data_IF_989978829979
#
_entry.id   IF_989978829979
#
_cell.length_a   1.000
_cell.length_b   1.000
_cell.length_c   1.000
_cell.angle_alpha   90.00
_cell.angle_beta   90.00
_cell.angle_gamma   90.00
#
_symmetry.space_group_name_H-M   'P 1'
#
loop_
_entity.id
_entity.type
_entity.pdbx_description
1 polymer ?
#
# COMPACT_ATOMS: atom_id res chain seq x y z
N UNK A 1 23.11 -90.36 0.11
CA UNK A 1 23.52 -90.31 1.55
C UNK A 1 23.50 -88.61 2.57
N UNK A 2 23.05 -88.42 4.09
CA UNK A 2 21.87 -87.64 4.62
C UNK A 2 22.75 -86.47 5.16
N UNK A 3 22.35 -86.01 6.46
CA UNK A 3 20.59 -86.02 6.59
C UNK A 3 19.34 -84.78 6.74
N UNK A 4 18.08 -84.49 6.61
CA UNK A 4 17.00 -85.56 7.54
C UNK A 4 16.91 -84.52 8.61
N UNK A 5 16.24 -83.83 9.35
CA UNK A 5 15.20 -83.84 10.06
C UNK A 5 13.95 -82.65 10.05
N UNK A 6 13.00 -83.02 9.89
CA UNK A 6 11.87 -83.42 10.41
C UNK A 6 11.27 -82.23 11.31
N UNK A 7 10.32 -81.34 11.85
CA UNK A 7 9.12 -81.73 11.24
C UNK A 7 8.10 -79.99 12.14
N UNK A 8 7.48 -79.63 11.20
CA UNK A 8 6.13 -78.59 11.98
C UNK A 8 6.27 -77.63 12.82
N UNK A 9 5.53 -76.33 12.88
CA UNK A 9 4.43 -76.16 11.96
C UNK A 9 3.92 -74.90 12.12
N UNK A 10 3.21 -74.11 11.07
CA UNK A 10 2.44 -73.05 10.88
C UNK A 10 1.51 -72.87 11.53
N UNK A 11 0.46 -71.77 12.33
CA UNK A 11 0.37 -70.45 11.19
C UNK A 11 0.17 -69.39 11.93
N UNK A 12 0.26 -68.33 10.95
CA UNK A 12 -0.56 -66.75 10.91
C UNK A 12 0.13 -66.06 11.93
N UNK A 13 0.78 -64.46 11.14
CA UNK A 13 -0.01 -63.45 11.04
C UNK A 13 1.18 -62.97 9.66
N UNK A 14 0.70 -62.93 8.68
CA UNK A 14 0.88 -62.17 7.47
C UNK A 14 0.49 -60.92 7.63
N UNK A 15 0.97 -59.56 7.36
CA UNK A 15 1.20 -58.60 7.61
C UNK A 15 -0.11 -58.32 6.22
N UNK A 16 -1.20 -57.36 5.74
CA UNK A 16 -1.92 -56.99 5.42
C UNK A 16 -2.06 -55.24 5.31
N UNK A 17 -1.07 -54.48 5.13
CA UNK A 17 -1.58 -52.82 5.13
C UNK A 17 -2.59 -52.48 4.56
N UNK A 18 -2.76 -51.94 5.46
CA UNK A 18 -4.56 -51.17 6.00
C UNK A 18 -4.51 -49.88 5.12
N UNK A 19 -4.54 -49.63 3.89
CA UNK A 19 -4.64 -48.36 2.87
C UNK A 19 -5.97 -47.62 3.65
N UNK A 20 -5.89 -46.25 4.44
CA UNK A 20 -6.90 -45.22 4.57
C UNK A 20 -8.16 -45.01 2.97
N UNK A 21 -9.37 -44.73 3.74
CA UNK A 21 -10.06 -44.79 2.51
C UNK A 21 -10.67 -42.98 1.82
N UNK A 22 -10.46 -43.39 0.98
CA UNK A 22 -10.65 -41.87 0.21
C UNK A 22 -11.87 -41.27 0.40
N UNK A 23 -11.79 -40.03 0.96
CA UNK A 23 -12.98 -39.46 1.85
C UNK A 23 -13.27 -38.63 -0.05
N UNK A 24 -14.14 -38.68 -0.16
CA UNK A 24 -14.99 -38.02 -1.35
C UNK A 24 -15.07 -36.34 -1.37
N UNK A 25 -13.95 -35.49 -2.07
CA UNK A 25 -14.38 -34.27 -2.58
C UNK A 25 -16.38 -34.23 -2.73
N UNK A 26 -16.57 -33.77 -2.05
CA UNK A 26 -18.03 -33.01 -2.59
C UNK A 26 -17.38 -31.82 -3.25
N UNK A 27 -17.49 -31.85 -4.52
CA UNK A 27 -17.83 -30.47 -5.68
C UNK A 27 -18.42 -29.52 -5.29
N UNK A 28 -17.91 -28.22 -4.80
CA UNK A 28 -18.62 -26.96 -4.83
C UNK A 28 -18.28 -26.44 -6.22
N UNK A 29 -19.90 -26.27 -6.64
CA UNK A 29 -20.19 -25.40 -8.09
C UNK A 29 -20.94 -24.29 -7.71
N UNK A 30 -19.77 -23.24 -7.87
CA UNK A 30 -19.67 -21.92 -7.71
C UNK A 30 -18.71 -21.13 -9.02
N UNK A 31 -18.30 -21.62 -9.82
CA UNK A 31 -17.80 -20.72 -10.90
C UNK A 31 -18.59 -20.57 -11.78
N UNK A 32 -19.17 -19.39 -11.29
CA UNK A 32 -19.81 -18.34 -12.65
C UNK A 32 -19.10 -17.99 -13.99
N UNK A 33 -19.11 -18.96 -14.52
CA UNK A 33 -17.90 -18.85 -16.19
C UNK A 33 -18.97 -17.43 -16.40
N UNK A 34 -18.96 -16.45 -16.19
CA UNK A 34 -19.00 -15.51 -17.51
C UNK A 34 -18.43 -15.35 -18.73
N UNK A 35 -17.82 -16.07 -19.01
CA UNK A 35 -17.24 -16.55 -20.80
C UNK A 35 -18.34 -15.60 -21.57
N UNK A 36 -18.65 -13.98 -21.23
CA UNK A 36 -19.02 -13.46 -22.60
C UNK A 36 -18.32 -13.60 -23.97
N UNK A 37 -19.07 -13.93 -24.91
CA UNK A 37 -18.37 -14.14 -26.02
C UNK A 37 -17.77 -13.03 -26.66
N UNK A 38 -16.77 -13.16 -26.34
CA UNK A 38 -15.95 -12.00 -27.67
C UNK A 38 -16.41 -11.79 -29.14
N UNK A 39 -17.85 -11.28 -29.35
CA UNK A 39 -18.29 -10.40 -30.33
C UNK A 39 -16.89 -9.74 -31.19
N UNK A 40 -16.31 -10.19 -31.94
CA UNK A 40 -15.39 -9.46 -32.64
C UNK A 40 -15.68 -7.78 -33.17
N UNK A 41 -16.79 -6.93 -32.94
CA UNK A 41 -16.52 -5.85 -33.55
C UNK A 41 -15.78 -4.94 -33.30
N UNK A 42 -14.84 -5.01 -34.29
CA UNK A 42 -13.39 -3.91 -34.22
C UNK A 42 -13.40 -2.66 -33.89
N UNK A 43 -12.84 -2.27 -32.93
CA UNK A 43 -12.59 -0.53 -32.83
C UNK A 43 -13.66 -0.09 -31.37
N UNK A 44 -14.13 0.50 -31.64
CA UNK A 44 -15.17 1.06 -30.70
C UNK A 44 -15.96 0.41 -29.23
N UNK A 45 -16.21 -0.60 -29.70
CA UNK A 45 -16.71 -1.03 -28.62
C UNK A 45 -15.98 -1.96 -27.44
N UNK A 46 -14.95 -2.82 -28.57
CA UNK A 46 -13.75 -2.93 -27.28
C UNK A 46 -12.86 -1.88 -26.29
N UNK A 47 -12.90 -0.85 -26.82
CA UNK A 47 -11.95 0.34 -26.37
C UNK A 47 -13.62 0.96 -25.25
N UNK A 48 -14.39 1.12 -25.14
CA UNK A 48 -15.86 1.27 -24.47
C UNK A 48 -15.62 0.20 -23.38
N UNK A 49 -15.75 -0.99 -23.93
CA UNK A 49 -15.77 -2.33 -22.85
C UNK A 49 -14.43 -2.14 -21.45
N UNK A 50 -13.23 -1.93 -22.43
CA UNK A 50 -11.82 -1.83 -21.29
C UNK A 50 -12.14 -0.46 -20.71
N UNK A 51 -12.72 0.83 -21.11
CA UNK A 51 -13.40 1.89 -19.80
C UNK A 51 -13.84 1.47 -19.07
N UNK A 52 -14.89 0.77 -19.11
CA UNK A 52 -16.08 0.68 -17.70
C UNK A 52 -15.35 -0.30 -17.19
N UNK A 53 -14.66 -1.67 -18.00
CA UNK A 53 -13.87 -2.67 -16.92
C UNK A 53 -13.34 -1.95 -16.14
N UNK A 54 -12.21 -0.87 -16.38
CA UNK A 54 -11.30 -0.01 -15.67
C UNK A 54 -12.16 0.75 -14.48
N UNK A 55 -13.52 1.23 -14.96
CA UNK A 55 -14.21 2.07 -14.30
C UNK A 55 -14.51 1.21 -12.54
N UNK A 56 -15.05 0.24 -13.27
CA UNK A 56 -15.51 -1.20 -12.42
C UNK A 56 -14.42 -1.20 -11.36
N UNK A 57 -13.24 -1.62 -12.03
CA UNK A 57 -12.09 -2.07 -11.14
C UNK A 57 -11.71 -1.17 -9.84
N UNK A 58 -11.64 0.08 -10.60
CA UNK A 58 -11.30 1.23 -9.73
C UNK A 58 -12.91 1.20 -8.38
N UNK A 59 -13.95 1.17 -8.91
CA UNK A 59 -14.71 1.12 -7.72
C UNK A 59 -14.20 0.17 -6.78
N UNK A 60 -14.08 -1.33 -7.01
CA UNK A 60 -14.09 -2.25 -6.76
C UNK A 60 -12.84 -2.23 -5.84
N UNK A 61 -11.48 -1.32 -6.18
CA UNK A 61 -10.53 -1.40 -5.04
C UNK A 61 -10.86 -0.14 -4.32
N UNK A 62 -11.71 0.63 -4.69
CA UNK A 62 -12.16 1.46 -3.51
C UNK A 62 -13.09 0.95 -2.62
N UNK A 63 -13.74 0.36 -2.75
CA UNK A 63 -14.65 -0.31 -2.08
C UNK A 63 -14.04 -1.52 -0.92
N UNK A 64 -12.91 -1.95 -1.52
CA UNK A 64 -12.11 -2.92 -1.13
C UNK A 64 -11.22 -2.32 -0.03
N UNK A 65 -11.01 -1.17 -0.37
CA UNK A 65 -9.23 -0.24 0.16
C UNK A 65 -8.09 -0.91 -0.36
N UNK A 66 -8.08 -1.53 -1.72
CA UNK A 66 -6.97 -1.95 -2.29
C UNK A 66 -6.49 -0.91 -3.23
N UNK A 67 -4.71 -0.65 -3.62
CA UNK A 67 -4.28 0.05 -4.65
C UNK A 67 -4.45 -0.14 -5.78
N UNK A 68 -5.15 0.04 -6.71
CA UNK A 68 -5.21 0.18 -8.06
C UNK A 68 -3.99 0.02 -8.84
N UNK A 69 -3.48 -1.31 -8.62
CA UNK A 69 -2.03 -1.63 -9.47
C UNK A 69 -2.08 -1.80 -11.20
N UNK A 70 -0.68 -0.97 -11.68
CA UNK A 70 -0.38 -0.84 -12.82
C UNK A 70 -0.41 -2.26 -14.03
N UNK A 71 0.01 -2.94 -12.53
CA UNK A 71 -0.24 -4.70 -13.42
C UNK A 71 -1.30 -4.91 -13.78
N UNK A 72 -2.49 -5.02 -12.60
CA UNK A 72 -3.79 -5.49 -12.96
C UNK A 72 -4.21 -4.63 -14.01
N UNK A 73 -4.19 -3.64 -14.04
CA UNK A 73 -5.12 -3.11 -15.11
C UNK A 73 -4.54 -3.48 -16.42
N UNK A 74 -3.41 -3.69 -16.83
CA UNK A 74 -2.64 -4.42 -18.07
C UNK A 74 -3.01 -6.62 -17.91
N UNK A 75 -3.06 -7.18 -16.68
CA UNK A 75 -3.63 -8.13 -16.87
C UNK A 75 -5.10 -8.52 -16.89
N UNK A 76 -6.35 -7.73 -16.20
CA UNK A 76 -7.63 -8.06 -16.02
C UNK A 76 -7.90 -7.15 -17.03
N UNK A 77 -7.38 -5.85 -17.94
CA UNK A 77 -8.88 -5.19 -18.80
C UNK A 77 -7.85 -5.02 -20.20
N UNK A 78 -6.49 -4.96 -20.70
CA UNK A 78 -5.55 -4.37 -21.36
C UNK A 78 -5.22 -5.74 -22.24
N UNK A 79 -4.92 -6.27 -21.56
CA UNK A 79 -4.99 -7.85 -22.44
C UNK A 79 -3.25 -7.28 -23.02
N UNK A 80 -3.47 -7.96 -24.38
CA UNK A 80 -2.21 -7.80 -25.40
C UNK A 80 -2.36 -5.93 -26.07
N UNK A 81 -3.78 -5.34 -25.75
CA UNK A 81 -3.85 -4.08 -25.91
C UNK A 81 -3.17 -3.27 -24.97
N UNK A 82 -1.71 -3.25 -24.35
CA UNK A 82 -1.31 -2.59 -23.67
C UNK A 82 -1.19 -1.37 -24.16
N UNK A 83 -0.78 -0.70 -25.61
CA UNK A 83 -0.37 0.37 -26.12
C UNK A 83 -1.73 1.34 -25.81
N UNK A 84 -2.65 0.52 -25.73
CA UNK A 84 -4.26 1.45 -25.55
C UNK A 84 -4.11 2.28 -24.30
N UNK A 85 -3.38 1.95 -23.19
CA UNK A 85 -3.23 2.39 -21.73
C UNK A 85 -3.91 3.90 -21.92
N UNK A 86 -3.36 4.38 -22.52
CA UNK A 86 -2.94 6.27 -21.81
C UNK A 86 -4.80 6.42 -22.63
N UNK A 87 -5.18 6.49 -23.50
CA UNK A 87 -6.42 6.47 -24.12
C UNK A 87 -7.48 6.10 -22.94
N UNK A 88 -7.93 4.46 -23.22
CA UNK A 88 -8.21 4.24 -21.86
C UNK A 88 -8.40 4.65 -20.43
N UNK A 89 -7.45 4.94 -20.38
CA UNK A 89 -7.46 5.83 -18.80
C UNK A 89 -7.46 7.05 -18.09
N UNK A 90 -7.62 7.76 -19.50
CA UNK A 90 -7.99 9.06 -20.10
C UNK A 90 -9.37 9.15 -20.18
N UNK A 91 -9.92 8.68 -21.18
CA UNK A 91 -11.51 8.09 -20.85
C UNK A 91 -12.22 7.71 -19.29
N UNK A 92 -11.63 6.64 -18.74
CA UNK A 92 -11.70 6.34 -17.59
C UNK A 92 -11.58 7.43 -16.79
N UNK A 93 -10.62 8.04 -16.51
CA UNK A 93 -10.91 9.42 -15.71
C UNK A 93 -11.98 10.14 -15.89
N UNK A 94 -12.27 10.79 -17.09
CA UNK A 94 -13.69 11.54 -17.54
C UNK A 94 -14.41 10.91 -17.28
N UNK A 95 -15.12 9.60 -17.52
CA UNK A 95 -16.23 8.52 -16.67
C UNK A 95 -16.46 8.96 -15.01
N UNK A 96 -15.12 8.99 -14.15
CA UNK A 96 -14.84 8.63 -12.96
C UNK A 96 -15.33 10.02 -12.20
N UNK A 97 -14.64 11.05 -13.36
CA UNK A 97 -14.84 12.58 -12.79
C UNK A 97 -16.57 13.07 -13.09
N UNK A 98 -17.42 12.54 -13.91
CA UNK A 98 -18.49 13.13 -14.77
C UNK A 98 -19.69 12.21 -14.02
N UNK A 99 -19.29 10.99 -14.02
CA UNK A 99 -20.47 10.33 -13.36
C UNK A 99 -20.40 9.84 -11.68
N UNK A 100 -19.51 9.99 -11.02
CA UNK A 100 -18.92 9.50 -9.70
C UNK A 100 -18.33 10.09 -8.94
N UNK A 101 -18.04 11.63 -9.55
CA UNK A 101 -16.94 12.54 -8.99
C UNK A 101 -15.82 12.39 -8.29
N UNK A 102 -15.49 11.21 -8.52
CA UNK A 102 -14.18 10.49 -8.46
C UNK A 102 -13.13 10.86 -9.06
N UNK A 103 -11.88 10.11 -9.09
CA UNK A 103 -10.62 10.60 -9.97
C UNK A 103 -9.82 9.15 -9.35
N UNK A 104 -8.66 8.79 -9.84
CA UNK A 104 -7.35 8.42 -9.84
C UNK A 104 -6.56 8.92 -9.80
N UNK A 105 -5.85 8.93 -8.39
CA UNK A 105 -5.06 9.61 -7.55
C UNK A 105 -3.90 8.42 -7.34
N UNK A 106 -2.79 9.48 -7.98
CA UNK A 106 -1.32 8.54 -7.88
C UNK A 106 -1.01 8.10 -6.62
N UNK A 107 -0.51 7.33 -5.85
CA UNK A 107 0.04 6.68 -4.70
C UNK A 107 1.86 7.01 -4.96
N UNK A 108 2.26 7.76 -3.73
CA UNK A 108 3.83 8.20 -3.82
C UNK A 108 4.12 6.58 -3.78
N UNK A 109 5.33 6.43 -4.40
CA UNK A 109 5.98 4.93 -3.89
C UNK A 109 6.42 5.16 -2.61
N UNK A 110 6.27 3.87 -1.98
CA UNK A 110 6.59 3.64 -0.83
C UNK A 110 8.06 4.11 -0.05
N UNK A 111 8.55 4.66 0.35
CA UNK A 111 9.55 5.05 0.96
C UNK A 111 10.40 3.59 1.14
N UNK A 112 11.80 4.03 0.67
CA UNK A 112 12.61 2.90 1.08
C UNK A 112 13.35 3.33 2.16
N UNK A 113 12.84 3.05 3.43
CA UNK A 113 13.11 3.42 4.60
C UNK A 113 13.90 3.18 5.37
N UNK A 114 14.28 1.98 5.63
CA UNK A 114 15.79 0.84 5.86
C UNK A 114 16.94 1.42 5.68
N UNK A 115 17.64 1.26 6.12
CA UNK A 115 19.15 1.37 5.96
C UNK A 115 19.73 0.20 4.61
N UNK A 116 19.35 -1.00 4.98
CA UNK A 116 19.65 -1.93 3.64
C UNK A 116 18.87 -1.82 2.72
N UNK A 117 17.47 -0.83 2.60
CA UNK A 117 16.66 -0.57 1.75
C UNK A 117 17.26 0.66 0.98
N UNK A 118 17.91 1.58 1.26
CA UNK A 118 18.53 2.90 1.33
C UNK A 118 20.22 2.30 0.29
N UNK A 119 20.42 1.91 0.71
CA UNK A 119 21.65 0.68 -0.11
C UNK A 119 21.61 0.20 -1.41
N UNK A 120 20.58 -0.68 -1.31
CA UNK A 120 19.95 -0.89 -2.55
C UNK A 120 19.40 -0.65 -3.07
N UNK A 121 19.11 0.84 -3.04
CA UNK A 121 18.69 2.03 -4.01
C UNK A 121 19.87 2.47 -4.92
N UNK A 122 20.46 3.04 -3.67
CA UNK A 122 21.74 3.89 -4.24
C UNK A 122 22.71 3.00 -5.59
N UNK A 123 22.28 1.67 -5.24
CA UNK A 123 22.89 0.80 -6.68
C UNK A 123 21.66 0.63 -8.31
N UNK A 124 20.82 1.28 -7.94
CA UNK A 124 19.45 1.31 -8.47
C UNK A 124 18.86 3.00 -9.42
N UNK A 125 20.05 3.81 -9.37
CA UNK A 125 19.44 5.37 -9.21
C UNK A 125 19.06 5.82 -10.84
N UNK A 126 19.02 4.63 -11.68
CA UNK A 126 18.71 5.02 -12.88
C UNK A 126 17.89 4.83 -13.48
N UNK A 127 16.71 4.54 -13.17
CA UNK A 127 15.42 4.43 -13.80
C UNK A 127 14.29 5.32 -13.16
N UNK A 128 13.94 5.82 -14.46
CA UNK A 128 13.05 6.92 -13.72
C UNK A 128 11.74 6.65 -13.27
N UNK A 129 11.33 7.69 -11.91
CA UNK A 129 10.02 7.15 -11.14
C UNK A 129 9.07 6.53 -11.93
N UNK A 130 8.80 5.61 -12.34
CA UNK A 130 7.18 5.22 -12.76
C UNK A 130 6.45 5.21 -11.84
N UNK A 131 4.96 5.82 -12.12
CA UNK A 131 4.06 5.18 -11.33
C UNK A 131 3.61 4.44 -11.86
N UNK A 132 3.35 3.86 -10.58
CA UNK A 132 2.62 1.88 -10.43
C UNK A 132 1.47 1.68 -9.57
N UNK A 133 1.15 2.92 -8.95
CA UNK A 133 -0.22 2.49 -8.24
C UNK A 133 -1.00 3.94 -7.78
N UNK A 134 -2.17 3.47 -7.99
CA UNK A 134 -3.55 4.41 -7.99
C UNK A 134 -4.36 4.49 -6.55
N UNK A 135 -5.11 5.04 -6.41
CA UNK A 135 -6.15 4.90 -5.49
C UNK A 135 -7.20 5.92 -5.82
N UNK A 136 -8.73 5.82 -5.59
CA UNK A 136 -9.61 6.66 -5.85
C UNK A 136 -9.70 7.65 -4.80
N UNK A 137 -9.95 8.98 -5.22
CA UNK A 137 -10.24 9.66 -4.30
C UNK A 137 -11.33 10.70 -4.33
N UNK A 138 -12.03 11.26 -3.95
CA UNK A 138 -13.42 11.95 -4.33
C UNK A 138 -12.46 13.36 -4.99
N UNK A 139 -13.69 13.89 -6.01
CA UNK A 139 -12.91 15.49 -6.70
C UNK A 139 -13.99 16.51 -5.88
N UNK A 140 -15.16 15.77 -5.34
CA UNK A 140 -16.07 16.67 -4.89
C UNK A 140 -15.76 17.94 -4.42
N UNK A 141 -16.47 19.01 -4.03
CA UNK A 141 -15.90 20.04 -3.23
C UNK A 141 -16.40 20.00 -1.76
N UNK A 142 -15.68 20.26 -0.69
CA UNK A 142 -15.32 20.31 0.28
C UNK A 142 -16.91 20.51 1.12
N UNK A 143 -18.10 21.33 0.83
CA UNK A 143 -19.37 21.33 1.52
C UNK A 143 -20.09 19.88 1.15
N UNK A 144 -19.78 19.46 0.09
CA UNK A 144 -20.62 17.80 -0.33
C UNK A 144 -19.60 16.62 0.15
N UNK A 145 -18.62 16.93 0.76
CA UNK A 145 -17.95 15.84 1.29
C UNK A 145 -18.17 15.16 2.85
N UNK A 146 -19.74 15.79 3.55
CA UNK A 146 -20.02 15.46 4.48
C UNK A 146 -20.46 14.28 4.77
N UNK A 147 -20.14 13.78 6.06
CA UNK A 147 -21.07 12.13 5.81
C UNK A 147 -22.58 12.01 5.71
N UNK A 148 -23.16 12.90 5.52
CA UNK A 148 -24.76 13.03 5.55
C UNK A 148 -24.77 12.56 4.34
N UNK A 149 -23.75 13.27 3.21
CA UNK A 149 -23.98 13.53 1.77
C UNK A 149 -23.27 11.97 1.46
N UNK A 150 -21.69 11.90 2.02
CA UNK A 150 -20.99 10.72 1.31
C UNK A 150 -20.62 9.59 2.54
N UNK A 151 -21.74 8.88 3.03
CA UNK A 151 -21.23 8.23 4.04
C UNK A 151 -20.06 7.21 3.92
N UNK A 152 -19.37 6.56 4.55
CA UNK A 152 -18.15 5.74 4.98
C UNK A 152 -19.25 4.55 3.77
N UNK A 153 -18.48 3.68 3.26
CA UNK A 153 -18.88 2.57 3.07
C UNK A 153 -19.56 1.53 3.99
N UNK A 154 -20.74 0.36 3.57
CA UNK A 154 -21.49 -0.30 3.95
C UNK A 154 -20.60 -1.58 4.18
N UNK A 155 -19.53 -1.82 4.17
CA UNK A 155 -18.90 -3.01 4.43
C UNK A 155 -17.76 -2.90 5.24
N UNK A 156 -17.90 -3.95 6.66
CA UNK A 156 -19.09 -4.39 7.00
C UNK A 156 -20.14 -4.10 7.40
N UNK A 157 -20.35 -3.05 8.08
CA UNK A 157 -21.22 -1.85 8.04
C UNK A 157 -20.69 -0.21 7.94
N UNK A 158 -21.67 1.17 7.86
CA UNK A 158 -21.40 2.30 8.11
C UNK A 158 -20.39 2.83 9.26
N UNK A 159 -21.53 2.13 10.34
CA UNK A 159 -20.76 2.29 11.92
C UNK A 159 -19.04 1.75 11.65
N UNK A 160 -18.99 0.33 11.67
CA UNK A 160 -17.64 0.56 11.75
C UNK A 160 -16.79 0.97 10.68
N UNK A 161 -17.41 1.39 9.58
CA UNK A 161 -15.97 1.85 8.36
C UNK A 161 -16.06 3.21 9.19
N UNK A 162 -16.93 4.45 9.71
CA UNK A 162 -16.74 5.53 9.90
C UNK A 162 -15.02 5.20 11.32
N UNK A 163 -15.66 4.57 12.13
CA UNK A 163 -15.00 3.95 13.09
C UNK A 163 -13.25 3.92 12.69
N UNK A 164 -13.38 3.05 11.60
CA UNK A 164 -11.66 2.73 11.06
C UNK A 164 -11.11 4.17 10.02
N UNK A 165 -12.05 4.79 9.66
CA UNK A 165 -11.82 6.22 8.88
C UNK A 165 -11.20 7.29 10.41
N UNK A 166 -11.89 7.36 11.54
CA UNK A 166 -11.57 8.29 12.79
C UNK A 166 -10.24 7.22 13.30
N UNK A 167 -9.88 6.17 13.23
CA UNK A 167 -8.74 5.58 14.06
C UNK A 167 -7.62 6.17 12.84
N UNK A 168 -7.67 5.44 11.67
CA UNK A 168 -6.31 5.45 10.89
C UNK A 168 -6.12 7.19 10.76
N UNK A 169 -7.02 7.73 10.54
CA UNK A 169 -6.96 9.43 10.54
C UNK A 169 -6.32 10.58 11.61
N UNK A 170 -6.87 9.49 12.98
CA UNK A 170 -5.86 9.61 14.13
C UNK A 170 -4.50 9.35 14.39
N UNK A 171 -4.69 8.12 14.06
CA UNK A 171 -2.88 7.32 14.20
C UNK A 171 -1.86 8.09 13.52
N UNK A 172 -2.41 8.64 11.91
CA UNK A 172 -2.03 8.77 10.82
C UNK A 172 -1.29 10.61 11.43
N UNK A 173 -2.54 11.28 11.97
CA UNK A 173 -2.43 12.57 12.66
C UNK A 173 -1.29 12.81 13.76
N UNK A 174 -1.17 11.44 14.68
CA UNK A 174 -0.69 11.62 15.68
C UNK A 174 1.56 11.59 15.37
N UNK A 175 1.54 10.97 13.95
CA UNK A 175 2.73 10.33 13.75
C UNK A 175 3.23 11.91 12.50
N UNK A 176 2.29 12.53 12.04
CA UNK A 176 2.42 13.61 11.25
C UNK A 176 2.43 14.52 12.34
N UNK A 177 2.53 14.76 13.32
CA UNK A 177 2.27 15.87 14.59
C UNK A 177 3.74 15.51 15.35
N UNK A 178 4.28 14.52 15.22
CA UNK A 178 5.41 13.90 16.02
C UNK A 178 7.03 14.17 14.72
N UNK A 179 6.46 14.67 13.80
CA UNK A 179 7.70 14.59 13.41
C UNK A 179 8.14 13.80 12.04
N UNK A 180 6.49 12.80 11.16
CA UNK A 180 6.76 11.99 10.00
C UNK A 180 7.00 10.70 10.88
N UNK A 181 7.96 10.62 11.91
CA UNK A 181 7.61 9.12 12.43
C UNK A 181 7.44 9.26 13.90
N UNK A 182 7.12 8.12 14.66
CA UNK A 182 6.70 7.82 15.76
C UNK A 182 7.14 6.63 16.57
N UNK A 183 8.06 6.24 17.61
CA UNK A 183 8.61 5.33 18.16
C UNK A 183 7.29 4.35 18.39
N UNK A 184 7.31 3.42 18.76
CA UNK A 184 5.97 2.22 18.91
C UNK A 184 5.72 2.13 19.99
N UNK A 185 6.89 2.20 21.23
CA UNK A 185 6.49 2.40 22.62
C UNK A 185 6.12 3.92 22.69
N UNK A 186 6.18 5.09 22.34
CA UNK A 186 5.10 6.17 22.35
C UNK A 186 3.80 5.84 21.55
N UNK A 187 3.43 5.76 20.45
CA UNK A 187 2.19 5.13 19.77
C UNK A 187 1.13 4.34 20.95
N UNK A 188 1.90 3.07 21.10
CA UNK A 188 1.30 2.47 22.20
C UNK A 188 0.99 3.52 23.49
N UNK A 189 1.53 4.14 24.19
CA UNK A 189 0.95 5.25 25.00
C UNK A 189 0.14 5.87 24.84
N UNK A 190 -0.11 6.52 23.92
CA UNK A 190 -1.34 7.27 23.09
C UNK A 190 -2.41 6.55 23.16
N UNK A 191 -2.27 5.49 22.25
CA UNK A 191 -3.39 4.46 21.82
C UNK A 191 -4.33 3.91 23.03
N UNK A 192 -3.21 3.54 24.07
CA UNK A 192 -3.93 3.56 25.35
C UNK A 192 -4.76 4.28 25.97
N UNK A 193 -4.37 5.30 26.10
CA UNK A 193 -4.73 7.02 26.98
C UNK A 193 -6.28 7.07 26.55
N UNK A 194 -6.27 7.09 25.08
CA UNK A 194 -7.51 7.19 23.91
C UNK A 194 -8.41 6.05 24.39
N UNK A 195 -8.09 4.82 24.87
CA UNK A 195 -9.04 3.52 24.94
C UNK A 195 -9.18 2.81 23.91
N UNK A 196 -8.32 3.13 22.61
CA UNK A 196 -8.51 2.32 21.25
C UNK A 196 -8.72 1.17 20.79
N UNK A 197 -8.26 -0.17 22.28
CA UNK A 197 -8.71 -1.42 22.66
C UNK A 197 -9.97 -1.75 22.40
N UNK A 198 -11.14 -1.16 22.61
CA UNK A 198 -12.84 -1.01 22.61
C UNK A 198 -13.11 -0.75 21.21
N UNK A 199 -12.94 -0.05 20.60
CA UNK A 199 -12.47 0.80 19.15
C UNK A 199 -12.05 -0.51 18.31
N UNK A 200 -10.93 -1.26 18.43
CA UNK A 200 -9.93 -2.01 17.93
C UNK A 200 -10.88 -3.43 18.21
N UNK A 201 -11.45 -3.79 19.21
CA UNK A 201 -12.19 -5.04 19.04
C UNK A 201 -13.22 -5.06 18.32
N UNK A 202 -13.97 -4.09 18.15
CA UNK A 202 -15.19 -3.84 17.20
C UNK A 202 -14.61 -3.88 15.29
N UNK A 203 -13.70 -2.92 15.07
CA UNK A 203 -13.12 -3.11 13.66
C UNK A 203 -12.40 -4.26 13.27
N UNK A 204 -11.90 -5.09 14.18
CA UNK A 204 -11.14 -6.46 13.95
C UNK A 204 -12.29 -7.29 13.57
N UNK A 205 -13.01 -7.29 12.29
CA UNK A 205 -14.13 -8.18 12.02
C UNK A 205 -13.56 -9.99 11.74
N UNK A 206 -12.05 -10.01 12.04
CA UNK A 206 -11.65 -11.63 11.95
C UNK A 206 -11.44 -11.99 13.62
N UNK A 207 -12.05 -11.33 14.94
CA UNK A 207 -11.48 -11.74 15.83
C UNK A 207 -12.56 -12.42 16.66
N UNK A 208 -13.23 -13.48 16.55
CA UNK A 208 -13.67 -14.27 16.93
C UNK A 208 -12.90 -15.90 17.41
N UNK A 209 -11.64 -15.88 16.66
CA UNK A 209 -11.05 -17.21 16.70
C UNK A 209 -9.77 -17.38 17.04
N UNK A 210 -8.96 -16.16 17.72
CA UNK A 210 -7.52 -15.94 17.81
C UNK A 210 -7.18 -14.91 18.90
N UNK A 211 -6.83 -15.19 20.25
CA UNK A 211 -6.61 -14.37 21.42
C UNK A 211 -5.23 -13.65 21.12
N UNK A 212 -5.28 -12.65 20.15
CA UNK A 212 -4.03 -11.73 19.66
C UNK A 212 -4.32 -10.31 20.42
N UNK A 213 -3.57 -9.69 20.73
CA UNK A 213 -3.35 -8.49 20.95
C UNK A 213 -4.30 -7.42 19.85
N UNK A 214 -5.05 -7.19 20.49
CA UNK A 214 -6.65 -5.94 19.09
C UNK A 214 -5.77 -4.73 18.52
N UNK A 215 -5.06 -4.00 19.21
CA UNK A 215 -4.10 -2.80 18.76
C UNK A 215 -3.18 -3.56 18.02
N UNK A 216 -2.20 -4.20 17.97
CA UNK A 216 -1.79 -5.05 16.85
C UNK A 216 -2.44 -5.49 15.55
N UNK A 217 -3.40 -5.83 15.97
CA UNK A 217 -4.44 -6.45 14.25
C UNK A 217 -4.56 -5.14 13.77
N UNK A 218 -5.69 -4.48 14.57
CA UNK A 218 -5.77 -3.20 13.70
C UNK A 218 -4.57 -2.15 13.13
N UNK A 219 -3.32 -2.38 13.65
CA UNK A 219 -2.08 -1.25 12.89
C UNK A 219 -1.53 -2.69 11.80
N UNK A 220 -2.20 -3.59 11.70
CA UNK A 220 -1.39 -5.08 10.53
C UNK A 220 -2.81 -4.57 10.22
N UNK A 221 -3.67 -3.96 9.98
CA UNK A 221 -5.47 -3.77 8.76
C UNK A 221 -4.54 -2.34 8.19
N UNK A 222 -4.10 -1.71 8.85
CA UNK A 222 -3.71 -0.05 8.64
C UNK A 222 -2.63 -0.54 7.64
N UNK A 223 -1.58 -1.09 7.89
CA UNK A 223 -0.61 -1.64 7.35
C UNK A 223 -0.74 -2.17 5.79
N UNK A 224 -1.41 -3.42 5.88
CA UNK A 224 -1.81 -3.61 4.69
C UNK A 224 -2.71 -2.41 3.28
N UNK A 225 -3.63 -1.86 4.45
CA UNK A 225 -4.94 -1.10 3.49
C UNK A 225 -3.60 0.62 3.45
N UNK A 226 -2.68 -0.04 3.55
CA UNK A 226 -1.21 1.45 3.19
C UNK A 226 -1.27 3.05 4.04
N UNK A 227 -2.08 2.72 5.10
CA UNK A 227 -2.28 3.97 6.32
C UNK A 227 -0.60 4.09 6.96
N UNK A 228 -0.19 3.61 7.11
CA UNK A 228 0.90 3.12 8.10
C UNK A 228 1.98 2.26 7.50
N UNK A 229 3.38 1.97 7.94
CA UNK A 229 4.45 1.61 7.93
C UNK A 229 5.04 1.45 9.21
N UNK A 230 5.68 -0.34 9.43
CA UNK A 230 6.04 -0.18 10.46
C UNK A 230 7.52 -0.48 10.30
N UNK A 231 8.57 0.28 10.91
CA UNK A 231 9.95 -0.26 10.64
C UNK A 231 10.81 -0.46 11.74
N UNK A 232 11.79 -1.59 11.53
CA UNK A 232 12.10 -2.00 11.79
C UNK A 232 13.71 -1.93 11.64
N UNK A 233 14.60 -1.52 12.74
CA UNK A 233 15.78 -1.10 12.29
C UNK A 233 16.37 -1.90 13.63
N UNK A 234 18.00 -2.68 13.16
CA UNK A 234 18.61 -3.39 13.74
C UNK A 234 19.95 -3.08 13.76
N UNK A 235 20.22 -1.96 12.97
CA UNK A 235 22.03 -1.49 12.67
C UNK A 235 22.75 -1.11 13.57
N UNK A 236 22.22 -0.32 14.95
CA UNK A 236 22.89 -0.13 15.89
C UNK A 236 22.88 -1.53 16.99
N UNK A 237 22.50 -2.49 16.87
CA UNK A 237 22.25 -3.37 17.90
C UNK A 237 21.66 -3.85 18.87
N UNK A 238 20.80 -2.25 18.71
CA UNK A 238 19.33 -2.68 19.33
C UNK A 238 18.29 -2.00 18.53
N UNK A 239 17.19 -3.11 19.24
CA UNK A 239 15.70 -3.53 17.94
C UNK A 239 14.96 -2.14 18.11
N UNK A 240 15.18 -0.91 17.14
CA UNK A 240 14.50 0.12 17.26
C UNK A 240 13.04 0.23 16.41
N UNK A 241 11.92 0.25 16.55
CA UNK A 241 10.42 0.43 16.19
C UNK A 241 10.01 1.20 15.73
N UNK A 242 9.62 1.77 14.59
CA UNK A 242 9.39 3.14 14.39
C UNK A 242 7.89 2.95 13.64
N UNK A 243 7.29 4.17 13.47
CA UNK A 243 5.87 3.49 12.55
C UNK A 243 5.91 5.24 11.44
N UNK A 244 5.44 4.76 10.59
CA UNK A 244 5.34 5.96 9.39
C UNK A 244 4.11 6.14 8.48
N UNK A 245 4.03 7.24 8.57
CA UNK A 245 2.82 7.77 6.88
C UNK A 245 2.75 6.69 5.99
N UNK A 246 2.06 5.68 5.31
CA UNK A 246 2.12 4.89 4.19
C UNK A 246 1.43 5.93 3.32
N UNK A 247 2.09 5.38 1.38
CA UNK A 247 1.36 5.86 0.62
C UNK A 247 0.35 6.59 0.77
N UNK A 248 -0.88 5.73 1.04
CA UNK A 248 -2.11 6.07 1.19
C UNK A 248 -2.57 6.91 2.36
N UNK A 249 -2.24 6.58 3.33
CA UNK A 249 -2.04 8.24 4.49
C UNK A 249 -2.02 9.22 4.11
N UNK A 250 -0.52 9.18 3.26
CA UNK A 250 -0.22 10.57 2.76
C UNK A 250 -1.30 11.44 1.33
N UNK A 251 -1.63 10.37 1.03
CA UNK A 251 -2.55 10.75 -0.42
C UNK A 251 -3.71 11.77 -0.10
N UNK A 252 -4.43 11.32 1.17
CA UNK A 252 -5.74 10.99 1.57
C UNK A 252 -6.31 11.81 2.70
N UNK A 253 -4.92 11.88 3.66
CA UNK A 253 -5.11 12.35 4.73
C UNK A 253 -4.45 14.12 4.74
N UNK A 254 -3.15 13.58 4.22
CA UNK A 254 -1.91 14.33 4.36
C UNK A 254 -1.87 15.61 5.15
N UNK A 255 -1.44 16.97 4.98
CA UNK A 255 -1.10 17.70 5.91
C UNK A 255 -2.51 18.72 6.06
N UNK A 256 -3.19 18.68 5.27
CA UNK A 256 -4.81 19.30 4.97
C UNK A 256 -5.72 18.62 6.10
N UNK A 257 -5.67 17.26 5.47
CA UNK A 257 -6.93 16.23 6.80
C UNK A 257 -6.12 16.36 8.34
N UNK A 258 -4.42 15.90 8.16
CA UNK A 258 -4.65 16.68 10.05
C UNK A 258 -4.81 18.00 10.22
N UNK A 259 -4.50 19.16 9.90
CA UNK A 259 -4.91 20.25 10.30
C UNK A 259 -6.57 20.28 10.42
N UNK A 260 -7.28 19.56 9.51
CA UNK A 260 -8.99 19.27 9.47
C UNK A 260 -9.22 18.42 11.27
N UNK A 261 -8.92 17.44 11.39
CA UNK A 261 -8.92 16.69 12.36
C UNK A 261 -8.61 17.63 13.74
N UNK A 262 -7.74 18.13 13.70
CA UNK A 262 -6.71 18.87 14.76
C UNK A 262 -8.07 20.25 15.10
N UNK A 263 -8.31 20.83 13.87
CA UNK A 263 -9.62 22.08 13.92
C UNK A 263 -11.01 21.54 14.39
N UNK A 264 -11.00 20.43 14.30
CA UNK A 264 -12.61 19.89 14.23
C UNK A 264 -12.31 19.23 15.90
N UNK A 265 -11.31 18.91 16.34
CA UNK A 265 -11.27 18.23 18.00
C UNK A 265 -11.07 19.44 18.88
N UNK A 266 -9.84 20.41 18.49
CA UNK A 266 -9.66 21.62 19.46
C UNK A 266 -10.55 23.27 18.97
N UNK A 267 -11.67 22.96 17.91
CA UNK A 267 -11.68 24.41 17.15
C UNK A 267 -12.13 25.21 18.10
N UNK A 268 -12.90 24.93 19.33
CA UNK A 268 -12.98 26.00 20.26
C UNK A 268 -11.82 26.74 21.36
N UNK A 269 -10.74 26.51 21.13
CA UNK A 269 -9.96 26.66 21.53
C UNK A 269 -9.49 28.60 21.55
N UNK A 270 -9.52 28.87 23.04
CA UNK A 270 -9.69 30.41 22.97
C UNK A 270 -8.80 31.35 21.54
N UNK A 271 -7.36 31.13 21.67
CA UNK A 271 -6.71 31.52 20.26
C UNK A 271 -6.47 30.08 19.26
N UNK A 272 -7.33 30.69 18.12
CA UNK A 272 -6.86 30.31 16.72
C UNK A 272 -6.21 29.90 16.34
N UNK A 273 -5.41 31.45 16.31
CA UNK A 273 -4.05 31.63 15.79
C UNK A 273 -2.91 31.21 16.16
N UNK A 274 -2.47 30.94 18.04
CA UNK A 274 -1.91 30.51 18.66
C UNK A 274 -1.74 28.50 18.27
N UNK A 275 -3.30 27.69 17.96
CA UNK A 275 -3.17 26.39 17.30
C UNK A 275 -2.88 26.41 16.13
N UNK A 276 -2.82 27.48 15.20
CA UNK A 276 -2.40 27.27 13.36
C UNK A 276 -1.18 27.55 13.47
N UNK A 277 -0.20 28.54 14.53
CA UNK A 277 0.81 29.00 14.53
C UNK A 277 2.10 27.52 15.01
N UNK A 278 1.17 26.53 16.32
CA UNK A 278 1.18 25.17 16.49
C UNK A 278 1.47 24.54 15.72
N UNK A 279 0.49 23.95 14.48
CA UNK A 279 0.12 23.25 13.73
C UNK A 279 1.11 23.37 12.54
N UNK A 280 1.60 24.50 11.87
CA UNK A 280 2.72 24.70 11.05
C UNK A 280 4.21 24.71 11.93
N UNK A 281 4.51 24.70 12.81
CA UNK A 281 5.68 24.09 13.72
C UNK A 281 5.63 22.61 13.52
N UNK A 282 4.76 21.95 13.84
CA UNK A 282 4.74 20.54 14.09
C UNK A 282 4.56 19.54 12.36
N UNK A 283 3.71 20.63 11.42
CA UNK A 283 4.37 19.83 10.34
C UNK A 283 4.92 19.67 9.33
N UNK A 284 5.72 21.42 9.82
CA UNK A 284 6.61 21.59 8.90
C UNK A 284 7.53 21.35 9.29
N UNK A 285 8.01 20.97 10.21
CA UNK A 285 9.11 19.83 10.61
C UNK A 285 9.50 18.60 9.63
N UNK A 286 8.12 18.26 9.02
CA UNK A 286 8.22 17.14 8.31
C UNK A 286 8.44 17.78 6.65
N UNK A 287 8.28 18.86 6.61
CA UNK A 287 9.25 19.04 5.62
C UNK A 287 10.52 19.13 5.08
N UNK A 288 11.06 19.50 6.52
CA UNK A 288 12.43 19.90 6.46
C UNK A 288 13.31 18.34 6.54
N UNK A 289 13.09 17.12 7.04
CA UNK A 289 13.61 16.13 6.64
C UNK A 289 13.68 15.60 5.03
N UNK A 290 12.15 16.20 4.17
CA UNK A 290 11.74 15.69 3.09
C UNK A 290 12.92 16.92 1.85
N UNK A 291 12.92 17.52 2.40
CA UNK A 291 13.94 18.98 1.23
C UNK A 291 15.20 18.55 1.69
N UNK A 292 15.42 18.48 2.69
CA UNK A 292 17.08 17.92 3.06
C UNK A 292 17.46 16.80 2.11
N UNK A 293 16.61 15.49 2.18
CA UNK A 293 16.88 14.58 1.63
C UNK A 293 16.61 14.56 0.33
N UNK A 294 15.94 15.52 -0.56
CA UNK A 294 15.84 16.00 -2.17
C UNK A 294 16.72 16.82 -2.09
N UNK A 295 17.23 17.87 -1.65
CA UNK A 295 18.49 18.68 -1.62
C UNK A 295 19.94 17.28 -1.81
N UNK A 296 19.78 16.72 -0.72
CA UNK A 296 21.04 15.78 -0.63
C UNK A 296 21.18 14.52 -1.80
N UNK A 297 20.09 14.08 -2.22
CA UNK A 297 19.98 13.34 -3.66
C UNK A 297 20.31 13.76 -5.15
N UNK A 298 20.11 15.45 -5.19
CA UNK A 298 20.35 16.33 -6.36
C UNK A 298 21.80 16.71 -6.38
N UNK A 299 22.50 16.72 -4.97
CA UNK A 299 23.97 17.33 -5.19
C UNK A 299 24.81 15.92 -5.33
N UNK A 300 24.58 14.94 -5.18
CA UNK A 300 25.01 13.75 -5.34
C UNK A 300 24.68 12.79 -6.98
N UNK A 301 23.66 13.92 -7.81
CA UNK A 301 23.89 13.58 -9.00
C UNK A 301 24.45 14.45 -9.96
N UNK A 302 24.73 15.53 -8.74
CA UNK A 302 25.66 16.62 -9.87
C UNK A 302 27.28 16.58 -9.42
N UNK A 303 27.50 15.62 -8.68
CA UNK A 303 28.78 15.41 -7.84
C UNK A 303 29.46 13.75 -8.79
N UNK A 304 28.05 12.85 -9.55
CA UNK A 304 28.23 11.74 -10.22
C UNK A 304 28.69 12.16 -11.61
N UNK A 305 28.07 13.39 -12.06
CA UNK A 305 28.01 14.02 -13.61
C UNK A 305 29.18 14.48 -14.05
N UNK A 306 29.70 15.21 -12.58
CA UNK A 306 31.25 15.76 -12.67
C UNK A 306 32.51 14.84 -12.76
N UNK A 307 32.32 13.99 -11.89
CA UNK A 307 33.08 12.41 -12.12
C UNK A 307 33.14 11.47 -13.55
N UNK A 308 32.03 12.06 -14.21
CA UNK A 308 32.05 10.71 -15.78
C UNK A 308 32.90 11.83 -16.51
N UNK A 309 32.47 13.14 -16.40
CA UNK A 309 32.76 13.95 -17.81
C UNK A 309 34.57 14.44 -17.43
N UNK A 310 34.90 14.41 -15.71
CA UNK A 310 36.35 14.52 -15.97
C UNK A 310 36.91 12.91 -16.08
N UNK A 311 36.48 11.89 -16.43
CA UNK A 311 37.34 10.64 -16.89
C UNK A 311 37.08 10.39 -18.18
N UNK A 312 36.46 11.34 -18.86
CA UNK A 312 36.15 11.32 -20.53
C UNK A 312 37.69 12.16 -21.07
N UNK A 313 37.99 13.06 -20.17
CA UNK A 313 38.79 14.17 -20.74
C UNK A 313 40.54 13.62 -20.70
N UNK A 314 41.22 12.47 -20.11
CA UNK A 314 41.87 11.90 -19.80
C UNK A 314 42.59 11.10 -20.89
N UNK A 315 41.66 10.60 -21.58
CA UNK A 315 42.23 9.56 -22.44
C UNK A 315 42.59 10.33 -24.17
N UNK A 316 42.70 11.45 -24.00
CA UNK A 316 42.90 12.41 -25.42
C UNK A 316 44.18 13.26 -25.64
N UNK A 317 45.23 12.65 -25.04
CA UNK A 317 46.66 13.17 -24.86
C UNK A 317 47.64 12.31 -25.01
N UNK A 318 47.81 11.95 -25.98
CA UNK A 318 49.48 10.71 -26.65
C UNK A 318 49.39 10.08 -27.86
N UNK A 319 49.91 10.97 -28.82
CA UNK A 319 50.73 10.30 -29.52
C UNK A 319 50.48 11.03 -31.26
N UNK A 320 51.49 11.84 -30.90
CA UNK A 320 52.21 12.35 -32.09
C UNK A 320 53.73 12.98 -32.02
N UNK A 321 54.57 12.34 -33.14
CA UNK A 321 56.09 12.55 -33.40
C UNK A 321 56.90 11.04 -33.02
N UNK A 322 57.65 10.28 -34.12
CA UNK A 322 58.00 10.69 -35.06
C UNK A 322 58.77 9.73 -35.96
N UNK A 323 59.20 9.59 -37.29
CA UNK A 323 59.69 9.37 -38.24
C UNK A 323 60.53 7.96 -37.97
N UNK A 324 60.39 7.50 -39.66
CA UNK A 324 60.71 7.02 -40.61
C UNK A 324 60.30 6.80 -41.99
#
# INVERSE_FOLDING_TARGET
>A
MPPARKRRADPDDSDADVRPPQRRRVSDPDEDDYAGEASNTQGDGNFDAMVKNLVRLALACEYSRTPIRRNDITTKILGTNNRQFKAVFAEAQTQLRGTFGMEMTELPQKEKVTLAQRRAAQKSQTTQKNVTSWVLTSVLPERFRQPEILPPSRAPTCELESQYTGLYTFIVSLIYLAGGSLPDGKLERYLKRVNVEEAAAQNSINIMASGGDKTEKLLKRMEKDGYVIKIRDNSTGEEMVEWMVGPRGRTEIGDSGVRGMVKQVYGDVGDPAELARALERSLGANEVPKRREELAAQSQRKGRRRRTEARGEDDSSGGSSDSN
#
